data_IF_988681364717
#
_entry.id   IF_988681364717
#
_cell.length_a   1.000
_cell.length_b   1.000
_cell.length_c   1.000
_cell.angle_alpha   90.00
_cell.angle_beta   90.00
_cell.angle_gamma   90.00
#
_symmetry.space_group_name_H-M   'P 1'
#
loop_
_entity.id
_entity.type
_entity.pdbx_description
1 polymer ?
#
# COMPACT_ATOMS: atom_id res chain seq x y z
N UNK A 1 2.16 -3.26 12.99
CA UNK A 1 1.12 -3.14 11.62
C UNK A 1 -0.23 -3.33 12.54
N UNK A 2 -0.91 -2.81 12.74
CA UNK A 2 -2.62 -3.66 12.81
C UNK A 2 -3.13 -3.88 11.90
N UNK A 3 -3.55 -4.79 11.03
CA UNK A 3 -4.64 -4.66 9.99
C UNK A 3 -5.78 -4.19 10.43
N UNK A 4 -6.68 -3.03 9.83
CA UNK A 4 -7.82 -2.27 10.11
C UNK A 4 -8.83 -3.29 8.81
N UNK A 5 -8.40 -4.49 8.19
CA UNK A 5 -9.48 -5.33 7.42
C UNK A 5 -10.43 -5.95 8.64
N UNK A 6 -11.20 -6.40 8.25
CA UNK A 6 -12.88 -6.62 8.96
C UNK A 6 -12.76 -7.82 8.28
N UNK A 7 -12.14 -9.45 8.88
CA UNK A 7 -11.59 -10.10 8.04
C UNK A 7 -13.11 -11.20 7.89
N UNK A 8 -14.12 -10.43 8.70
CA UNK A 8 -15.57 -11.16 8.34
C UNK A 8 -16.43 -10.58 6.95
N UNK A 9 -15.95 -9.63 6.70
CA UNK A 9 -16.49 -8.55 5.76
C UNK A 9 -15.84 -9.27 4.44
N UNK A 10 -16.64 -9.65 3.05
CA UNK A 10 -15.89 -9.23 2.21
C UNK A 10 -14.89 -7.99 1.46
N UNK A 11 -14.39 -8.01 1.05
CA UNK A 11 -13.22 -7.16 -0.17
C UNK A 11 -14.16 -5.73 0.04
N UNK A 12 -15.39 -6.05 -0.89
CA UNK A 12 -16.24 -4.90 -1.28
C UNK A 12 -17.06 -4.31 0.11
N UNK A 13 -17.36 -4.89 1.40
CA UNK A 13 -17.78 -4.38 2.40
C UNK A 13 -16.98 -3.64 3.59
N UNK A 14 -15.14 -4.03 3.48
CA UNK A 14 -14.75 -3.14 3.81
C UNK A 14 -14.14 -2.02 3.39
N UNK A 15 -13.86 -1.90 1.50
CA UNK A 15 -14.37 -1.09 1.13
C UNK A 15 -15.29 0.03 1.24
N UNK A 16 -16.07 -0.17 0.74
CA UNK A 16 -17.79 0.95 1.25
C UNK A 16 -17.08 1.18 2.83
N UNK A 17 -17.09 0.37 3.70
CA UNK A 17 -16.81 0.93 4.73
C UNK A 17 -15.59 2.27 5.39
N UNK A 18 -14.82 2.15 4.42
CA UNK A 18 -13.72 2.82 4.41
C UNK A 18 -14.37 4.50 4.30
N UNK A 19 -14.72 3.93 2.77
CA UNK A 19 -15.63 5.69 1.83
C UNK A 19 -16.94 5.83 2.95
N UNK A 20 -17.59 5.15 3.90
CA UNK A 20 -18.29 5.69 4.90
C UNK A 20 -17.75 6.65 6.10
N UNK A 21 -16.46 6.27 6.73
CA UNK A 21 -16.07 7.04 7.62
C UNK A 21 -15.20 8.04 7.24
N UNK A 22 -14.51 8.22 5.84
CA UNK A 22 -14.36 9.06 5.40
C UNK A 22 -15.44 10.33 4.86
N UNK A 23 -16.90 10.03 4.59
CA UNK A 23 -17.63 11.02 4.30
C UNK A 23 -18.74 11.22 5.76
N UNK A 24 -18.26 11.15 6.59
CA UNK A 24 -18.63 11.65 8.27
C UNK A 24 -20.04 11.07 8.79
N UNK A 25 -21.11 10.53 7.97
CA UNK A 25 -22.31 9.71 7.85
C UNK A 25 -22.09 8.55 8.79
N UNK A 26 -21.40 8.41 9.42
CA UNK A 26 -20.98 7.08 10.30
C UNK A 26 -21.89 6.91 11.41
N UNK A 27 -22.69 7.10 11.42
CA UNK A 27 -24.21 6.52 12.35
C UNK A 27 -25.01 5.83 11.24
N UNK A 28 -25.12 5.10 10.00
CA UNK A 28 -26.00 4.36 9.89
C UNK A 28 -25.74 3.32 9.41
N UNK A 29 -26.13 2.20 10.49
CA UNK A 29 -25.54 0.85 10.59
C UNK A 29 -24.93 -0.08 9.70
N UNK A 30 -23.98 -0.50 10.34
CA UNK A 30 -22.76 -1.71 9.01
C UNK A 30 -23.90 -2.25 8.31
N UNK A 31 -24.80 -2.58 8.36
CA UNK A 31 -25.85 -3.46 7.55
C UNK A 31 -26.71 -2.77 6.75
N UNK A 32 -27.07 -1.41 7.22
CA UNK A 32 -27.54 -0.87 5.91
C UNK A 32 -26.45 -0.24 4.94
N UNK A 33 -25.19 -0.51 5.61
CA UNK A 33 -24.22 0.66 4.63
C UNK A 33 -23.74 -0.62 3.24
N UNK A 34 -23.54 -1.65 3.71
CA UNK A 34 -23.67 -3.09 3.17
C UNK A 34 -24.43 -2.93 1.75
N UNK A 35 -26.12 -2.57 1.72
CA UNK A 35 -26.82 -2.42 1.05
C UNK A 35 -26.76 -1.20 -0.06
N UNK A 36 -26.22 0.08 0.72
CA UNK A 36 -26.18 1.12 0.25
C UNK A 36 -25.72 1.10 -1.04
N UNK A 37 -26.19 1.26 -2.32
CA UNK A 37 -26.02 0.99 -3.89
C UNK A 37 -24.84 2.54 -4.25
N UNK A 38 -24.93 3.67 -3.49
CA UNK A 38 -24.02 4.73 -3.61
C UNK A 38 -22.82 4.40 -3.33
N UNK A 39 -22.74 3.48 -2.22
CA UNK A 39 -21.17 3.13 -1.94
C UNK A 39 -20.79 2.18 -2.75
N UNK A 40 -21.25 0.78 -3.11
CA UNK A 40 -20.81 0.07 -4.47
C UNK A 40 -20.02 0.62 -5.10
N UNK A 41 -20.44 0.99 -6.32
CA UNK A 41 -19.42 1.34 -7.02
C UNK A 41 -18.50 2.08 -7.04
N UNK A 42 -18.02 3.31 -6.46
CA UNK A 42 -16.81 3.24 -5.78
C UNK A 42 -16.26 2.15 -5.15
N UNK A 43 -16.42 1.75 -4.13
CA UNK A 43 -15.93 0.27 -4.01
C UNK A 43 -15.37 -0.43 -4.89
N UNK A 44 -16.35 -0.84 -5.44
CA UNK A 44 -15.69 -1.18 -6.30
C UNK A 44 -14.43 -0.55 -7.86
N UNK A 45 -14.38 0.21 -8.14
CA UNK A 45 -13.67 1.05 -8.64
C UNK A 45 -12.21 0.89 -7.97
N UNK A 46 -12.32 1.18 -6.15
CA UNK A 46 -11.08 1.01 -5.74
C UNK A 46 -10.31 -0.14 -5.84
N UNK A 47 -11.32 -1.54 -5.40
CA UNK A 47 -10.74 -2.98 -5.69
C UNK A 47 -10.41 -3.20 -7.09
N UNK A 48 -11.19 -2.74 -8.15
CA UNK A 48 -10.20 -2.54 -9.41
C UNK A 48 -8.83 -1.92 -9.42
N UNK A 49 -8.82 -1.05 -8.80
CA UNK A 49 -7.21 0.11 -8.58
C UNK A 49 -6.31 -0.69 -8.24
N UNK A 50 -6.80 -1.52 -7.48
CA UNK A 50 -5.52 -2.74 -7.07
C UNK A 50 -5.17 -3.55 -7.16
N UNK A 51 -6.47 -4.18 -8.55
CA UNK A 51 -6.47 -5.60 -9.21
C UNK A 51 -7.55 -6.55 -8.37
N UNK A 52 -8.37 -6.13 -7.22
CA UNK A 52 -9.32 -7.21 -6.53
C UNK A 52 -10.29 -7.01 -6.98
N UNK A 53 -10.92 -6.85 -8.76
CA UNK A 53 -12.41 -6.76 -8.61
C UNK A 53 -12.73 -8.19 -8.72
N UNK A 54 -11.81 -9.56 -9.11
CA UNK A 54 -12.83 -11.03 -8.83
C UNK A 54 -13.00 -11.31 -7.53
N UNK A 55 -12.32 -10.52 -6.96
CA UNK A 55 -12.33 -10.77 -5.15
C UNK A 55 -13.20 -10.15 -4.42
N UNK A 56 -14.01 -9.38 -5.48
CA UNK A 56 -14.76 -8.22 -4.12
C UNK A 56 -15.78 -8.70 -3.52
N UNK A 57 -16.71 -9.95 -4.09
CA UNK A 57 -17.25 -10.75 -2.56
C UNK A 57 -16.44 -12.03 -1.99
N UNK A 58 -15.32 -12.01 -1.89
CA UNK A 58 -14.56 -12.88 -1.34
C UNK A 58 -14.47 -12.61 -0.08
N UNK A 59 -14.66 -12.73 1.30
CA UNK A 59 -14.43 -12.48 2.74
C UNK A 59 -13.00 -12.35 2.88
N UNK A 60 -12.67 -11.46 3.66
CA UNK A 60 -10.90 -10.80 3.77
C UNK A 60 -10.38 -11.36 3.96
N UNK A 61 -10.56 -12.50 5.30
CA UNK A 61 -10.06 -13.65 5.89
C UNK A 61 -9.81 -14.88 5.24
N UNK A 62 -10.42 -14.80 4.32
CA UNK A 62 -9.69 -16.05 2.77
C UNK A 62 -9.21 -15.53 1.86
N UNK A 63 -8.53 -13.91 1.58
CA UNK A 63 -7.43 -13.83 0.97
C UNK A 63 -6.19 -14.01 1.55
N UNK A 64 -5.32 -14.16 0.04
CA UNK A 64 -3.60 -14.11 0.58
C UNK A 64 -3.23 -12.88 1.05
N UNK A 65 -2.05 -13.42 2.13
CA UNK A 65 -1.58 -11.97 2.31
C UNK A 65 -1.10 -11.11 1.39
N UNK A 66 -0.74 -10.84 -0.07
CA UNK A 66 -0.54 -9.77 -0.85
C UNK A 66 -2.00 -9.41 -1.44
N UNK A 67 -3.07 -10.31 -1.25
CA UNK A 67 -4.34 -9.43 -1.85
C UNK A 67 -4.50 -9.07 -0.52
N UNK A 68 -4.53 -9.71 0.85
CA UNK A 68 -5.00 -8.34 1.89
C UNK A 68 -4.19 -7.17 2.33
N UNK A 69 -3.32 -6.74 1.46
CA UNK A 69 -2.05 -5.86 1.61
C UNK A 69 -2.40 -4.83 0.54
N UNK A 70 -3.42 -5.22 -0.73
CA UNK A 70 -3.95 -4.79 -1.86
C UNK A 70 -4.95 -4.06 -1.41
N UNK A 71 -5.94 -4.70 -0.35
CA UNK A 71 -7.45 -4.08 0.10
C UNK A 71 -7.25 -3.57 1.32
N UNK A 72 -6.15 -3.18 1.83
CA UNK A 72 -5.52 -2.38 3.26
C UNK A 72 -5.17 -0.79 2.29
N UNK A 73 -4.40 -1.37 1.28
CA UNK A 73 -4.26 0.06 0.21
C UNK A 73 -5.36 0.33 -0.53
N UNK A 74 -6.11 -0.36 -0.87
CA UNK A 74 -7.43 0.20 -1.60
C UNK A 74 -8.71 0.80 -0.47
N UNK A 75 -8.53 0.66 0.78
CA UNK A 75 -9.22 1.26 2.29
C UNK A 75 -8.58 2.86 2.30
N UNK A 76 -7.45 2.61 1.93
CA UNK A 76 -6.60 4.14 2.22
C UNK A 76 -7.19 4.84 1.29
N UNK A 77 -6.75 4.05 -0.41
CA UNK A 77 -7.11 5.40 -1.07
C UNK A 77 -8.56 5.62 -1.18
N UNK A 78 -9.11 4.85 -0.70
CA UNK A 78 -11.13 5.44 -0.67
C UNK A 78 -11.53 6.52 0.19
N UNK A 79 -10.26 6.33 1.37
CA UNK A 79 -10.11 7.68 2.43
C UNK A 79 -9.91 8.94 1.45
N UNK A 80 -9.34 9.31 0.27
CA UNK A 80 -8.71 10.48 -0.42
C UNK A 80 -7.62 10.61 -0.15
N UNK A 81 -6.45 10.66 0.42
CA UNK A 81 -5.62 10.65 1.20
C UNK A 81 -4.95 11.45 0.16
N UNK A 82 -4.15 12.79 1.03
CA UNK A 82 -3.13 13.98 0.59
C UNK A 82 -1.43 12.99 0.26
N UNK A 83 -1.47 11.99 1.18
CA UNK A 83 -0.33 11.36 1.04
C UNK A 83 -0.17 10.01 1.27
N UNK A 84 0.29 9.08 1.12
CA UNK A 84 -0.06 7.68 1.46
C UNK A 84 1.73 7.53 2.12
N UNK A 85 1.71 6.95 3.38
CA UNK A 85 2.66 6.46 4.53
C UNK A 85 2.31 4.86 4.46
N UNK A 86 3.78 4.15 3.83
CA UNK A 86 3.69 2.79 4.05
C UNK A 86 5.19 2.41 4.71
N UNK A 87 4.61 1.38 5.21
CA UNK A 87 5.91 0.99 5.98
C UNK A 87 5.99 -0.63 5.92
N UNK A 88 7.17 -1.11 5.27
CA UNK A 88 7.61 -2.52 4.93
C UNK A 88 6.00 -2.89 3.69
N UNK A 89 5.72 -2.92 2.93
CA UNK A 89 4.14 -2.72 2.15
C UNK A 89 4.50 -4.01 1.53
N UNK A 90 5.64 -4.32 1.26
CA UNK A 90 6.58 -5.97 0.65
C UNK A 90 6.88 -7.39 1.15
N UNK A 91 6.63 -6.75 2.73
CA UNK A 91 7.02 -7.79 3.67
C UNK A 91 6.22 -9.03 3.54
N UNK A 92 6.03 -10.17 3.74
CA UNK A 92 5.59 -11.09 3.63
C UNK A 92 4.67 -11.51 2.34
N UNK A 93 4.95 -10.74 0.94
CA UNK A 93 3.67 -10.90 -0.16
C UNK A 93 5.03 -11.75 -1.01
N UNK A 94 5.99 -12.45 -0.95
CA UNK A 94 6.99 -12.90 -1.26
C UNK A 94 7.11 -12.50 -2.99
N UNK A 95 8.01 -13.08 -3.68
CA UNK A 95 8.68 -12.20 -5.06
C UNK A 95 7.47 -11.91 -6.09
N UNK A 96 6.85 -12.72 -5.83
CA UNK A 96 5.53 -11.98 -6.73
C UNK A 96 4.37 -11.24 -6.31
N UNK A 97 4.16 -11.31 -5.36
CA UNK A 97 3.19 -10.54 -4.44
C UNK A 97 3.76 -9.23 -4.67
N UNK A 98 5.61 -8.82 -3.79
CA UNK A 98 6.17 -7.50 -4.31
C UNK A 98 6.11 -7.00 -5.59
N UNK A 99 6.45 -7.77 -6.61
CA UNK A 99 6.34 -7.50 -8.26
C UNK A 99 5.06 -6.35 -8.35
N UNK A 100 4.27 -6.99 -8.06
CA UNK A 100 2.42 -7.05 -8.30
C UNK A 100 2.78 -5.73 -7.54
N UNK A 101 2.79 -5.73 -6.22
CA UNK A 101 2.41 -4.50 -5.66
C UNK A 101 3.34 -3.11 -5.91
N UNK A 102 4.81 -3.47 -6.67
CA UNK A 102 5.61 -2.29 -6.86
C UNK A 102 5.02 -1.77 -8.19
N UNK A 103 4.41 -2.65 -8.90
CA UNK A 103 4.11 -2.07 -10.24
C UNK A 103 2.53 -1.35 -10.03
N UNK A 104 2.04 -1.65 -8.80
CA UNK A 104 0.58 -0.81 -8.16
C UNK A 104 1.48 0.72 -8.20
N UNK A 105 2.61 0.37 -6.62
CA UNK A 105 2.72 1.89 -6.55
C UNK A 105 3.28 2.89 -7.64
N UNK A 106 4.36 2.41 -8.37
CA UNK A 106 4.44 2.93 -9.75
C UNK A 106 3.55 3.49 -10.39
N UNK A 107 2.20 2.99 -10.52
CA UNK A 107 0.81 4.03 -11.23
C UNK A 107 0.47 4.75 -9.66
N UNK A 108 0.41 4.50 -8.60
CA UNK A 108 -0.50 5.43 -7.90
C UNK A 108 0.66 6.57 -7.37
N UNK A 109 2.11 6.52 -7.52
CA UNK A 109 2.25 7.39 -7.14
C UNK A 109 2.50 8.75 -8.15
N UNK A 110 1.53 8.77 -9.50
CA UNK A 110 1.42 9.98 -10.55
C UNK A 110 0.50 10.65 -9.69
N UNK A 111 -0.35 9.93 -8.92
CA UNK A 111 -1.61 10.82 -8.46
C UNK A 111 -1.66 10.97 -6.95
N UNK A 112 -0.79 10.24 -5.92
CA UNK A 112 -0.51 10.97 -4.48
C UNK A 112 0.88 10.63 -4.08
N UNK A 113 1.47 11.42 -3.76
CA UNK A 113 2.78 11.08 -2.88
C UNK A 113 2.77 10.47 -2.25
N UNK A 114 3.66 9.44 -2.52
CA UNK A 114 3.96 8.34 -1.25
C UNK A 114 5.44 8.59 -0.84
N UNK A 115 5.26 8.52 0.58
CA UNK A 115 6.71 7.95 1.49
C UNK A 115 6.58 6.19 1.98
N UNK A 116 7.88 6.02 1.42
CA UNK A 116 7.83 4.38 0.98
C UNK A 116 9.04 4.58 2.74
N UNK A 117 8.62 3.19 3.35
CA UNK A 117 9.61 2.82 4.33
C UNK A 117 10.12 1.45 3.98
N UNK A 118 10.92 0.93 3.40
CA UNK A 118 11.46 -0.16 2.44
C UNK A 118 12.44 -0.39 2.77
N UNK A 119 13.26 -1.99 3.18
CA UNK A 119 14.18 -2.33 3.00
C UNK A 119 14.65 -3.21 2.14
N UNK A 120 13.84 -3.95 0.89
CA UNK A 120 13.94 -4.22 -0.52
C UNK A 120 14.24 -2.63 -1.51
N UNK A 121 15.97 -2.94 -1.59
CA UNK A 121 16.20 -1.88 -2.79
C UNK A 121 16.04 -1.66 -3.51
N UNK A 122 15.29 -3.24 -4.17
CA UNK A 122 14.79 -3.31 -5.86
C UNK A 122 13.47 -2.56 -6.16
N UNK A 123 12.93 -2.78 -4.76
CA UNK A 123 11.22 -2.27 -5.00
C UNK A 123 11.91 -0.45 -4.68
N UNK A 124 12.73 -0.11 -3.53
CA UNK A 124 12.66 1.02 -3.31
C UNK A 124 13.69 2.33 -4.54
N UNK A 125 14.57 1.40 -5.27
CA UNK A 125 15.18 1.80 -6.64
C UNK A 125 13.91 1.67 -7.90
N UNK A 126 13.08 1.26 -7.97
CA UNK A 126 11.88 1.16 -8.96
C UNK A 126 11.28 2.28 -8.82
N UNK A 127 10.93 2.61 -7.57
CA UNK A 127 9.74 3.76 -7.03
C UNK A 127 10.17 5.04 -6.87
N UNK A 128 11.16 4.88 -5.93
CA UNK A 128 11.80 6.34 -5.30
C UNK A 128 12.26 7.52 -6.51
N UNK A 129 11.39 8.37 -6.47
CA UNK A 129 12.37 9.87 -7.17
C UNK A 129 13.86 10.20 -6.06
N UNK A 130 13.67 9.64 -4.76
CA UNK A 130 14.59 10.66 -3.86
C UNK A 130 14.73 9.64 -2.61
N UNK A 131 15.54 9.54 -2.16
CA UNK A 131 15.79 7.88 -1.22
C UNK A 131 16.68 8.97 -0.06
N UNK A 132 16.26 8.74 0.92
CA UNK A 132 17.02 8.84 2.58
C UNK A 132 17.51 7.33 3.29
N UNK A 133 18.84 7.40 3.28
CA UNK A 133 19.49 6.57 4.11
C UNK A 133 19.24 6.29 5.32
N UNK A 134 18.62 5.53 5.72
CA UNK A 134 18.45 5.40 7.90
C UNK A 134 19.61 4.61 8.45
N UNK A 135 20.62 4.90 9.01
CA UNK A 135 21.63 3.76 9.67
C UNK A 135 21.24 4.23 10.92
N UNK A 136 21.04 3.24 12.13
CA UNK A 136 21.22 3.63 13.71
C UNK A 136 20.39 4.78 13.99
N UNK A 137 18.94 5.22 13.28
CA UNK A 137 18.55 6.01 13.48
C UNK A 137 18.99 7.43 13.27
N UNK A 138 20.07 7.35 12.16
CA UNK A 138 20.81 8.58 11.17
C UNK A 138 20.25 9.09 10.05
N UNK A 139 20.13 9.58 9.53
CA UNK A 139 20.42 9.79 7.42
C UNK A 139 21.65 9.78 7.57
N UNK A 140 22.26 8.70 6.76
CA UNK A 140 23.72 9.09 6.61
C UNK A 140 23.93 9.50 5.13
N UNK A 141 22.51 9.45 4.44
CA UNK A 141 22.78 10.07 2.70
C UNK A 141 21.05 10.56 1.99
N UNK A 142 21.11 11.44 1.60
CA UNK A 142 19.62 11.49 0.67
C UNK A 142 20.05 12.41 -0.67
N UNK A 143 19.30 11.34 -1.59
CA UNK A 143 19.83 11.46 -3.19
C UNK A 143 19.09 10.58 -3.98
N UNK A 144 18.97 11.00 -5.23
CA UNK A 144 18.89 10.39 -6.04
C UNK A 144 18.83 8.99 -6.25
N UNK A 145 18.16 7.92 -6.91
CA UNK A 145 19.04 6.76 -7.50
C UNK A 145 19.98 6.41 -7.48
N UNK A 146 20.19 7.23 -8.42
CA UNK A 146 21.58 6.89 -8.82
C UNK A 146 23.16 7.76 -7.54
N UNK A 147 22.92 9.10 -7.02
CA UNK A 147 23.68 9.40 -6.20
C UNK A 147 23.82 8.29 -5.16
N UNK A 148 22.74 7.66 -4.45
CA UNK A 148 22.99 6.57 -3.66
C UNK A 148 23.42 5.23 -3.90
N UNK A 149 23.49 5.26 -5.14
CA UNK A 149 24.08 3.45 -5.73
C UNK A 149 25.90 4.04 -5.52
N UNK A 150 25.66 5.53 -6.16
CA UNK A 150 27.25 5.92 -5.77
C UNK A 150 27.75 5.86 -4.78
N UNK A 151 26.65 6.17 -3.58
CA UNK A 151 27.26 6.87 -2.32
C UNK A 151 28.16 5.74 -1.59
N UNK A 152 29.46 5.66 -1.52
CA UNK A 152 30.56 4.58 -0.48
C UNK A 152 29.72 4.22 0.89
N UNK A 153 29.43 5.01 1.63
CA UNK A 153 28.51 5.09 3.03
C UNK A 153 27.67 3.92 2.74
N UNK A 154 26.92 4.32 1.56
CA UNK A 154 25.71 3.24 1.89
C UNK A 154 25.90 1.96 0.85
N UNK A 155 27.01 1.99 0.29
CA UNK A 155 27.06 0.84 -0.16
C UNK A 155 27.77 0.01 0.52
N UNK A 156 28.76 0.27 1.83
CA UNK A 156 29.82 -0.70 2.87
C UNK A 156 28.13 -0.62 3.55
N UNK A 157 27.10 -0.22 4.55
CA UNK A 157 26.04 -0.05 5.01
C UNK A 157 25.31 -1.08 5.08
N UNK A 158 24.91 -1.04 3.43
CA UNK A 158 23.79 -2.11 3.08
C UNK A 158 23.88 -2.95 1.58
N UNK A 159 24.51 -2.59 0.83
CA UNK A 159 25.08 -3.23 -0.45
C UNK A 159 26.03 -4.00 -0.34
N UNK A 160 26.67 -4.27 0.71
CA UNK A 160 27.97 -5.27 1.08
C UNK A 160 29.16 -4.56 -0.02
N UNK A 161 30.48 -4.91 0.49
CA UNK A 161 31.48 -4.96 -0.25
C UNK A 161 30.98 -6.11 -1.20
N UNK A 162 30.93 -5.82 -2.56
CA UNK A 162 31.13 -6.39 -3.64
C UNK A 162 32.58 -6.91 -3.87
N UNK A 163 32.58 -7.90 -3.39
CA UNK A 163 34.04 -8.60 -3.83
C UNK A 163 33.97 -8.64 -5.26
#
# INVERSE_FOLDING_TARGET
QVSQVVGDFTARENVMLAIQGATRTSWRFIRAAARDASLRAPAEAHLAQVGLAERADQRADALAHGERRRLELAMALALRPVALLLDEPMAGSGPEGARVLTGLLAQLRREVPILLIEHDMDAVFALADRISVLVYGRIIATGTVAEIRANPEVRRSYLGEGT
#
